data_IF_225668872035
#
_entry.id   IF_225668872035
#
_cell.length_a   1.000
_cell.length_b   1.000
_cell.length_c   1.000
_cell.angle_alpha   90.00
_cell.angle_beta   90.00
_cell.angle_gamma   90.00
#
_symmetry.space_group_name_H-M   'P 1'
#
loop_
_entity.id
_entity.type
_entity.pdbx_description
1 polymer ?
#
# COMPACT_ATOMS: atom_id res chain seq x y z
N UNK A 1 11.13 6.85 2.08
CA UNK A 1 10.04 7.05 2.41
C UNK A 1 8.69 5.94 1.56
N UNK A 2 7.44 6.15 2.92
CA UNK A 2 6.63 5.08 2.37
C UNK A 2 5.18 5.68 2.34
N UNK A 3 4.60 5.63 1.31
CA UNK A 3 3.05 5.92 1.04
C UNK A 3 2.38 4.94 1.21
N UNK A 4 1.03 4.83 2.07
CA UNK A 4 0.31 3.98 2.88
C UNK A 4 -1.13 4.50 2.17
N UNK A 5 -1.75 3.99 1.36
CA UNK A 5 -3.02 4.13 0.94
C UNK A 5 -3.94 3.29 1.63
N UNK A 6 -4.54 4.13 2.64
CA UNK A 6 -5.90 3.18 3.46
C UNK A 6 -6.08 4.47 4.47
N UNK A 7 -7.76 3.58 4.69
CA UNK A 7 -8.64 4.87 5.73
C UNK A 7 -9.05 4.05 6.90
N UNK A 8 -8.67 3.21 7.29
CA UNK A 8 -8.48 2.45 8.63
C UNK A 8 -7.92 2.96 9.77
N UNK A 9 -8.09 4.16 10.42
CA UNK A 9 -7.64 4.72 11.71
C UNK A 9 -6.79 4.10 12.41
N UNK A 10 -7.66 2.91 12.49
CA UNK A 10 -6.75 2.17 13.70
C UNK A 10 -5.00 1.39 13.30
N UNK A 11 -5.30 1.09 12.41
CA UNK A 11 -4.11 0.30 11.83
C UNK A 11 -3.48 1.47 10.98
N UNK A 12 -3.88 2.75 10.23
CA UNK A 12 -2.98 3.48 10.67
C UNK A 12 -1.82 3.74 11.42
N UNK A 13 -2.85 3.69 13.10
CA UNK A 13 -2.31 4.04 14.20
C UNK A 13 -0.91 3.13 14.24
N UNK A 14 -1.05 1.96 14.11
CA UNK A 14 -0.41 0.52 14.10
C UNK A 14 0.93 0.90 13.44
N UNK A 15 0.56 1.43 12.08
CA UNK A 15 1.76 1.30 10.69
C UNK A 15 2.53 2.93 11.45
N UNK A 16 2.16 3.95 12.09
CA UNK A 16 3.02 4.74 12.52
C UNK A 16 3.83 4.45 13.65
N UNK A 17 3.06 3.94 14.37
CA UNK A 17 3.72 3.31 15.45
C UNK A 17 4.92 2.72 15.23
N UNK A 18 4.73 1.50 14.49
CA UNK A 18 6.20 1.15 14.00
C UNK A 18 6.98 1.76 13.17
N UNK A 19 6.53 2.33 12.50
CA UNK A 19 7.24 3.19 11.57
C UNK A 19 8.68 4.42 12.37
N UNK A 20 7.49 5.14 13.78
CA UNK A 20 8.25 5.65 14.36
C UNK A 20 9.53 5.07 15.19
N UNK A 21 9.34 3.59 15.28
CA UNK A 21 10.23 2.29 16.19
C UNK A 21 11.57 2.43 14.81
N UNK A 22 11.05 2.63 13.94
CA UNK A 22 12.18 2.22 12.80
C UNK A 22 12.36 3.36 11.77
N UNK A 23 11.98 4.69 12.47
CA UNK A 23 12.72 5.69 11.89
C UNK A 23 12.54 5.76 10.07
N UNK A 24 11.47 4.84 10.04
CA UNK A 24 10.53 5.60 8.90
C UNK A 24 9.72 6.65 8.78
N UNK A 25 9.87 7.39 7.56
CA UNK A 25 8.93 8.37 7.01
C UNK A 25 7.85 7.74 6.43
N UNK A 26 7.07 7.73 6.45
CA UNK A 26 5.23 7.05 6.04
C UNK A 26 3.89 8.59 5.95
N UNK A 27 3.90 8.42 4.72
CA UNK A 27 2.72 9.26 4.62
C UNK A 27 1.44 8.68 3.92
N UNK A 28 0.58 8.69 4.67
CA UNK A 28 -0.86 8.28 4.49
C UNK A 28 -1.85 9.25 3.43
N UNK A 29 -2.42 8.22 2.75
CA UNK A 29 -2.99 8.89 1.63
C UNK A 29 -4.29 8.36 1.89
N UNK A 30 -5.46 8.85 2.29
CA UNK A 30 -7.33 8.48 2.62
C UNK A 30 -7.56 9.25 1.86
N UNK A 31 -7.59 9.76 0.72
CA UNK A 31 -8.63 10.69 -0.06
C UNK A 31 -8.84 10.20 -1.20
N UNK A 32 -10.02 9.64 -1.83
CA UNK A 32 -10.34 8.54 -2.94
C UNK A 32 -10.09 9.75 -3.91
N UNK A 33 -9.07 9.22 -4.90
CA UNK A 33 -8.88 9.55 -6.38
C UNK A 33 -7.43 10.48 -6.12
N UNK A 34 -6.68 10.17 -5.33
CA UNK A 34 -6.11 11.08 -4.84
C UNK A 34 -4.12 10.68 -4.95
N UNK A 35 -4.05 8.76 -4.37
CA UNK A 35 -3.63 8.33 -4.31
C UNK A 35 -2.25 8.08 -5.73
N UNK A 36 -2.76 7.77 -6.81
CA UNK A 36 -1.26 7.54 -8.16
C UNK A 36 -1.08 9.44 -8.39
N UNK A 37 -1.84 10.59 -7.87
CA UNK A 37 -1.08 11.37 -7.99
C UNK A 37 0.01 11.56 -6.93
N UNK A 38 -0.27 11.13 -6.01
CA UNK A 38 0.36 11.50 -4.39
C UNK A 38 1.43 10.53 -4.72
N UNK A 39 1.62 9.44 -4.69
CA UNK A 39 2.74 8.48 -5.09
C UNK A 39 3.57 8.93 -6.54
N UNK A 40 3.52 9.81 -7.45
CA UNK A 40 4.07 10.27 -8.56
C UNK A 40 4.63 11.12 -7.81
N UNK A 41 3.92 12.11 -7.23
CA UNK A 41 4.65 13.77 -6.65
C UNK A 41 6.01 13.11 -5.49
N UNK A 42 5.59 11.95 -4.67
CA UNK A 42 6.19 12.40 -3.47
C UNK A 42 7.55 11.39 -3.87
N UNK A 43 7.59 9.95 -5.18
CA UNK A 43 8.16 9.02 -5.24
C UNK A 43 8.77 8.12 -4.26
N UNK A 44 7.68 7.33 -3.71
CA UNK A 44 8.66 6.45 -2.58
C UNK A 44 9.32 5.64 -2.95
N UNK A 45 9.51 4.93 -1.90
CA UNK A 45 10.60 3.49 -2.05
C UNK A 45 9.36 2.16 -2.21
N UNK A 46 8.08 2.20 -1.55
CA UNK A 46 7.19 1.88 -1.20
C UNK A 46 5.64 2.38 -1.17
N UNK A 47 5.33 1.54 -2.05
CA UNK A 47 3.42 2.03 -1.82
C UNK A 47 3.08 0.91 -1.22
N UNK A 48 2.15 1.36 -0.25
CA UNK A 48 1.44 0.00 0.62
C UNK A 48 -0.20 0.37 0.47
N UNK A 49 -0.94 -0.87 0.23
CA UNK A 49 -2.02 -0.62 -0.26
C UNK A 49 -3.32 -1.30 0.95
N UNK A 50 -4.54 -0.81 1.30
CA UNK A 50 -5.50 -1.86 1.83
C UNK A 50 -6.34 -2.08 0.73
N UNK A 51 -6.24 -3.70 0.59
CA UNK A 51 -7.01 -4.09 -0.53
C UNK A 51 -8.44 -3.98 -0.24
N UNK A 52 -8.84 -4.02 1.06
CA UNK A 52 -10.14 -3.91 1.20
C UNK A 52 -10.61 -2.90 1.55
N UNK A 53 -10.32 -1.87 1.23
CA UNK A 53 -10.81 -0.58 0.82
C UNK A 53 -11.13 -0.22 -0.40
N UNK A 54 -12.46 -0.86 -0.74
CA UNK A 54 -13.33 0.11 -2.22
C UNK A 54 -13.22 1.32 -2.54
N UNK A 55 -13.30 1.96 -1.52
CA UNK A 55 -13.87 3.58 -1.72
C UNK A 55 -12.32 4.27 -2.09
N UNK A 56 -11.34 3.90 -2.06
CA UNK A 56 -9.93 4.13 -2.35
C UNK A 56 -9.75 3.41 -3.31
N UNK A 57 -9.91 2.64 -4.52
CA UNK A 57 -9.82 1.73 -5.22
C UNK A 57 -8.41 1.47 -5.35
N UNK A 58 -7.80 0.29 -4.71
CA UNK A 58 -6.54 0.57 -4.32
C UNK A 58 -6.13 -0.21 -6.07
N UNK A 59 -6.84 -1.37 -6.87
CA UNK A 59 -6.75 -2.28 -8.14
C UNK A 59 -6.35 -1.13 -8.66
N UNK A 60 -6.97 0.22 -8.86
CA UNK A 60 -7.50 0.66 -10.24
C UNK A 60 -6.20 1.64 -10.01
N UNK A 61 -5.70 2.36 -8.74
CA UNK A 61 -4.85 2.89 -8.83
C UNK A 61 -3.21 2.17 -8.63
N UNK A 62 -3.07 1.13 -8.62
CA UNK A 62 -1.79 -0.19 -8.82
C UNK A 62 -1.84 0.04 -10.44
N UNK A 63 -2.76 -0.60 -10.96
CA UNK A 63 -3.00 -0.14 -12.51
C UNK A 63 -2.54 1.23 -13.39
N UNK A 64 -2.99 2.05 -12.95
CA UNK A 64 -2.47 3.22 -12.97
C UNK A 64 -0.74 3.48 -12.55
N UNK A 65 0.00 3.19 -11.33
CA UNK A 65 1.16 2.98 -11.76
C UNK A 65 1.71 2.32 -12.37
N UNK A 66 1.00 1.16 -12.80
CA UNK A 66 2.40 0.40 -13.30
C UNK A 66 2.55 0.10 -14.62
N UNK A 67 1.23 1.60 -15.14
CA UNK A 67 1.46 1.79 -16.70
C UNK A 67 1.54 2.87 -17.23
N UNK A 68 2.20 3.78 -15.66
CA UNK A 68 2.75 5.14 -15.76
C UNK A 68 4.37 4.62 -16.03
N UNK A 69 4.94 5.60 -16.86
CA UNK A 69 6.89 5.14 -17.28
C UNK A 69 7.56 5.71 -16.06
N UNK A 70 7.11 6.63 -15.30
CA UNK A 70 7.41 7.26 -14.01
C UNK A 70 7.12 6.80 -12.58
N UNK A 71 6.07 5.57 -12.51
CA UNK A 71 5.91 5.44 -11.23
C UNK A 71 5.84 4.01 -11.33
N UNK A 72 6.17 3.25 -12.45
CA UNK A 72 6.15 1.54 -13.15
C UNK A 72 6.96 0.99 -12.01
N UNK A 73 8.09 1.42 -11.76
CA UNK A 73 9.28 0.67 -10.69
C UNK A 73 8.77 1.11 -9.59
N UNK A 74 7.91 1.51 -8.68
CA UNK A 74 7.76 1.84 -7.65
C UNK A 74 7.53 0.31 -6.78
N UNK A 75 7.76 -0.21 -5.72
CA UNK A 75 7.62 -1.76 -5.69
C UNK A 75 6.01 -1.27 -4.97
N UNK A 76 5.50 -1.86 -5.14
CA UNK A 76 4.10 -1.94 -4.18
C UNK A 76 3.71 -3.04 -3.59
N UNK A 77 3.09 -2.99 -2.38
CA UNK A 77 2.55 -3.97 -1.29
C UNK A 77 0.94 -4.24 -1.15
N UNK A 78 -0.06 -4.77 -1.21
CA UNK A 78 -0.97 -5.00 -0.59
C UNK A 78 -0.81 -6.18 0.76
N UNK A 79 -2.22 -5.49 1.50
CA UNK A 79 -2.86 -6.72 2.65
C UNK A 79 -4.50 -6.17 2.48
N UNK A 80 -4.41 -8.05 2.64
CA UNK A 80 -5.91 -8.06 2.79
C UNK A 80 -6.51 -9.22 3.83
N UNK A 81 -7.43 -8.42 4.76
CA UNK A 81 -8.04 -8.93 5.68
C UNK A 81 -8.17 -10.45 6.02
N UNK A 82 -8.96 -10.92 4.99
CA UNK A 82 -9.12 -12.79 4.66
C UNK A 82 -8.35 -12.96 3.32
N UNK A 83 -8.09 -14.31 3.52
CA UNK A 83 -7.93 -14.64 1.93
C UNK A 83 -8.64 -15.23 0.69
N UNK A 84 -8.99 -13.87 0.02
CA UNK A 84 -10.24 -14.05 -0.18
C UNK A 84 -9.20 -14.06 -2.04
N UNK A 85 -9.09 -15.14 -2.93
CA UNK A 85 -8.88 -15.90 -3.73
C UNK A 85 -9.02 -14.95 -5.19
N UNK A 86 -10.07 -14.05 -5.13
CA UNK A 86 -10.47 -13.53 -6.17
C UNK A 86 -9.51 -12.16 -5.98
N UNK A 87 -9.83 -11.63 -4.63
CA UNK A 87 -8.82 -10.43 -4.81
C UNK A 87 -7.79 -10.61 -4.99
N UNK A 88 -7.28 -11.45 -4.61
CA UNK A 88 -5.04 -11.76 -5.02
C UNK A 88 -5.27 -11.58 -6.14
N UNK A 89 -5.87 -12.60 -7.15
CA UNK A 89 -5.76 -12.41 -8.23
C UNK A 89 -6.02 -11.24 -9.46
N UNK A 90 -7.04 -10.58 -8.71
CA UNK A 90 -6.95 -9.26 -9.44
C UNK A 90 -5.98 -8.51 -8.82
N UNK A 91 -5.41 -8.15 -7.74
CA UNK A 91 -4.35 -7.64 -7.17
C UNK A 91 -2.95 -7.71 -8.36
N UNK A 92 -2.88 -9.36 -8.47
CA UNK A 92 -1.63 -9.39 -9.09
C UNK A 92 -1.87 -9.13 -10.46
N UNK A 93 -2.97 -9.86 -11.35
CA UNK A 93 -3.44 -9.08 -12.50
C UNK A 93 -3.16 -7.62 -12.74
N UNK A 94 -3.26 -6.30 -11.68
CA UNK A 94 -3.57 -5.31 -11.99
C UNK A 94 -1.69 -5.33 -11.66
N UNK A 95 -1.04 -5.63 -11.05
CA UNK A 95 0.78 -5.71 -11.26
C UNK A 95 0.89 -5.24 -10.08
N UNK A 96 0.19 -5.67 -8.83
CA UNK A 96 1.02 -5.37 -7.80
C UNK A 96 2.00 -6.52 -7.23
N UNK A 97 3.05 -5.90 -6.54
CA UNK A 97 4.19 -6.58 -6.51
C UNK A 97 3.94 -7.93 -5.50
N UNK A 98 3.28 -7.39 -3.97
CA UNK A 98 3.51 -8.57 -3.14
C UNK A 98 1.80 -8.40 -2.53
N UNK A 99 1.20 -9.71 -2.18
CA UNK A 99 0.12 -9.14 -1.23
C UNK A 99 0.52 -10.11 -0.07
N UNK A 100 -0.08 -9.60 0.81
CA UNK A 100 -0.10 -10.30 2.43
C UNK A 100 -1.42 -10.35 3.09
N UNK A 101 -1.66 -11.61 3.74
CA UNK A 101 -2.43 -11.06 5.27
C UNK A 101 -2.63 -10.41 5.99
N UNK A 102 -3.23 -9.71 6.02
CA UNK A 102 -3.34 -8.84 7.23
C UNK A 102 -2.62 -8.82 8.11
N UNK A 103 -2.94 -10.23 8.87
CA UNK A 103 -2.12 -10.55 9.70
C UNK A 103 -0.52 -11.27 9.85
N UNK A 104 -0.24 -11.22 8.60
CA UNK A 104 1.31 -11.80 8.21
C UNK A 104 1.92 -10.22 8.04
N UNK A 105 1.25 -9.25 7.55
CA UNK A 105 1.65 -7.88 7.35
C UNK A 105 1.59 -7.46 8.60
N UNK A 106 0.81 -7.53 9.64
CA UNK A 106 1.32 -7.06 11.19
C UNK A 106 2.46 -7.53 11.58
N UNK A 107 2.35 -8.59 11.73
CA UNK A 107 3.71 -9.42 12.24
C UNK A 107 4.71 -8.72 11.50
N UNK A 108 5.27 -8.70 9.88
CA UNK A 108 6.06 -8.14 9.27
C UNK A 108 6.12 -6.77 9.62
N UNK A 109 5.30 -6.08 9.76
CA UNK A 109 5.36 -4.47 9.83
C UNK A 109 6.79 -4.26 9.95
N UNK A 110 7.18 -4.45 11.15
CA UNK A 110 8.61 -3.61 11.18
C UNK A 110 9.68 -3.59 10.20
N UNK A 111 9.79 -5.08 9.61
CA UNK A 111 10.62 -5.60 8.56
C UNK A 111 10.27 -4.40 7.25
N UNK A 112 9.00 -4.44 7.07
CA UNK A 112 8.29 -4.26 5.64
C UNK A 112 8.75 -2.37 5.84
N UNK A 113 8.74 -1.48 6.88
CA UNK A 113 9.22 -0.44 7.06
C UNK A 113 10.37 -0.12 7.37
N UNK A 114 11.27 -1.44 7.16
CA UNK A 114 12.31 -1.01 7.25
C UNK A 114 13.51 -1.21 5.66
N UNK A 115 13.61 0.20 5.47
CA UNK A 115 13.48 0.47 3.86
C UNK A 115 15.26 -0.11 3.71
#
# INVERSE_FOLDING_TARGET
>A
MIVCVLDDLLFSVKISTAAKQMGADVYFERTPGMAAARIKEKQPSLAIFDLNSARLDPLGVVAELKSDPETRGIRTLGFVSHVHTETIAAARAAGIDEVLARSAFAERLGEILKE
#
